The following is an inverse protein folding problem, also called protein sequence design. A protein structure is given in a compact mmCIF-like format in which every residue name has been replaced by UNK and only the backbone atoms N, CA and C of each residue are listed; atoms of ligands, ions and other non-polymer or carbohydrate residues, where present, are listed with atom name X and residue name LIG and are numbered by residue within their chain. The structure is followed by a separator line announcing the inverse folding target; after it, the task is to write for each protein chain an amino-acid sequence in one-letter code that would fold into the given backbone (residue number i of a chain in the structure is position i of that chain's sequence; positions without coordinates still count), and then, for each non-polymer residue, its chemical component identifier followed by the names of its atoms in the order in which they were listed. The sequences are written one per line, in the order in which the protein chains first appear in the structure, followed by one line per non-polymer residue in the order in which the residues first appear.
data_IF_077345150154
#
_entry.id   IF_077345150154
#
_cell.length_a   1.000
_cell.length_b   1.000
_cell.length_c   1.000
_cell.angle_alpha   90.00
_cell.angle_beta   90.00
_cell.angle_gamma   90.00
#
_symmetry.space_group_name_H-M   'P 1'
#
loop_
_entity.id
_entity.type
_entity.pdbx_description
1 polymer ?
#
# COMPACT_ATOMS: atom_id res chain seq x y z
N UNK A 1 2.11 -10.10 7.50
CA UNK A 1 2.16 -11.28 8.43
C UNK A 1 2.51 -12.68 7.91
N UNK A 2 3.87 -13.30 8.01
CA UNK A 2 3.89 -14.36 7.87
C UNK A 2 3.24 -15.59 8.86
N UNK A 3 2.85 -16.46 9.14
CA UNK A 3 2.50 -17.96 10.08
C UNK A 3 3.38 -18.98 9.58
N UNK A 4 4.15 -19.62 10.38
CA UNK A 4 5.12 -20.48 10.57
C UNK A 4 4.26 -21.73 11.78
N UNK A 5 4.49 -23.00 10.44
CA UNK A 5 4.03 -23.93 11.79
C UNK A 5 4.97 -24.75 11.56
N UNK A 6 5.21 -25.09 12.51
CA UNK A 6 5.96 -26.58 13.24
C UNK A 6 5.66 -28.21 12.99
N UNK A 7 6.40 -28.70 11.99
CA UNK A 7 6.24 -30.05 11.99
C UNK A 7 7.38 -31.11 12.28
N UNK A 8 8.01 -30.52 13.51
CA UNK A 8 9.23 -31.46 13.77
C UNK A 8 8.95 -32.63 14.66
N UNK A 9 9.53 -33.88 14.32
CA UNK A 9 8.79 -34.99 15.59
C UNK A 9 9.97 -35.61 16.48
N UNK A 10 9.76 -35.32 17.50
CA UNK A 10 10.45 -36.36 18.69
C UNK A 10 11.79 -35.03 19.17
N UNK A 11 11.52 -33.38 18.75
CA UNK A 11 11.93 -32.74 19.42
C UNK A 11 11.41 -31.83 20.67
N UNK A 12 12.25 -31.26 21.90
CA UNK A 12 11.37 -30.55 22.43
C UNK A 12 11.75 -29.41 22.76
N UNK A 13 12.59 -29.03 22.28
CA UNK A 13 13.34 -27.21 22.25
C UNK A 13 13.18 -26.84 21.10
N UNK A 14 12.89 -25.63 20.21
CA UNK A 14 12.67 -25.20 19.24
C UNK A 14 13.18 -24.15 19.16
N UNK A 15 13.97 -23.36 17.61
CA UNK A 15 14.71 -22.28 17.56
C UNK A 15 14.31 -21.82 16.09
N UNK A 16 13.40 -20.78 15.92
CA UNK A 16 13.34 -20.61 14.16
C UNK A 16 14.57 -19.32 14.69
N UNK A 17 14.86 -19.15 13.39
CA UNK A 17 15.63 -18.32 12.70
C UNK A 17 15.19 -17.32 11.27
N UNK A 18 14.67 -16.13 11.69
CA UNK A 18 14.35 -15.39 10.52
C UNK A 18 15.07 -14.09 9.93
N UNK A 19 16.50 -14.64 9.87
CA UNK A 19 17.67 -13.80 9.25
C UNK A 19 17.87 -12.46 10.08
N UNK A 20 18.75 -12.12 9.87
CA UNK A 20 19.65 -10.64 10.89
C UNK A 20 19.23 -10.71 12.51
N UNK A 21 19.28 -11.64 12.78
CA UNK A 21 19.42 -12.36 14.20
C UNK A 21 18.65 -12.45 15.28
N UNK A 22 17.29 -11.91 14.38
CA UNK A 22 15.85 -12.06 14.97
C UNK A 22 15.61 -13.76 14.74
N UNK A 23 14.79 -14.18 15.76
CA UNK A 23 14.86 -15.80 15.92
C UNK A 23 14.05 -15.52 17.25
N UNK A 24 12.84 -16.75 17.56
CA UNK A 24 12.12 -17.30 18.41
C UNK A 24 12.41 -18.70 18.94
N UNK A 25 12.12 -19.08 20.17
CA UNK A 25 11.51 -20.14 20.68
C UNK A 25 10.05 -20.85 20.73
N UNK A 26 9.46 -19.89 20.08
CA UNK A 26 7.36 -20.28 20.07
C UNK A 26 7.55 -21.30 18.60
N UNK A 27 7.33 -22.67 19.24
CA UNK A 27 6.73 -23.91 18.42
C UNK A 27 6.78 -22.79 17.34
N UNK A 28 5.18 -21.94 17.03
CA UNK A 28 4.31 -22.00 15.68
C UNK A 28 3.95 -20.28 15.68
N UNK A 29 5.36 -19.73 15.53
CA UNK A 29 5.26 -18.48 15.31
C UNK A 29 4.82 -17.42 14.58
N UNK A 30 4.12 -16.34 14.55
CA UNK A 30 4.27 -15.48 13.51
C UNK A 30 5.24 -14.61 13.09
N UNK A 31 5.69 -13.86 12.05
CA UNK A 31 6.44 -12.89 11.64
C UNK A 31 5.95 -11.87 10.42
N UNK A 32 6.11 -10.49 11.16
CA UNK A 32 5.86 -9.57 10.18
C UNK A 32 7.14 -8.64 9.28
N UNK A 33 7.12 -8.87 8.19
CA UNK A 33 7.91 -8.21 7.64
C UNK A 33 7.49 -6.97 7.26
N UNK A 34 8.74 -6.35 7.72
CA UNK A 34 8.51 -4.37 7.27
C UNK A 34 8.21 -4.26 5.57
N UNK A 35 8.25 -3.08 5.21
CA UNK A 35 7.59 -2.72 3.59
C UNK A 35 9.40 -2.41 3.01
N UNK A 36 10.48 -2.40 3.79
CA UNK A 36 11.76 -2.43 3.12
C UNK A 36 12.06 -3.76 3.32
N UNK A 37 11.43 -4.34 3.66
CA UNK A 37 12.12 -6.12 3.20
C UNK A 37 11.02 -6.87 2.37
N UNK A 38 11.27 -5.85 1.29
CA UNK A 38 10.75 -6.76 -0.23
C UNK A 38 11.99 -7.58 -0.71
N UNK A 39 11.57 -8.73 -1.12
CA UNK A 39 12.48 -9.66 -2.11
C UNK A 39 12.35 -11.15 -1.27
N UNK A 40 13.56 -11.89 -1.71
CA UNK A 40 13.61 -13.59 -1.08
C UNK A 40 14.44 -12.90 0.37
N UNK A 41 13.88 -13.78 1.44
CA UNK A 41 14.16 -14.30 2.71
C UNK A 41 14.03 -15.92 2.81
N UNK A 42 14.87 -15.90 3.96
CA UNK A 42 15.83 -16.94 3.96
C UNK A 42 15.14 -17.47 5.90
N UNK A 43 14.75 -18.44 6.22
CA UNK A 43 14.35 -18.75 7.26
C UNK A 43 14.88 -20.41 7.98
N UNK A 44 15.04 -20.47 9.04
CA UNK A 44 15.23 -21.90 9.47
C UNK A 44 14.75 -21.92 10.78
N UNK A 45 14.72 -23.77 10.88
CA UNK A 45 14.13 -24.52 12.09
C UNK A 45 15.00 -24.93 12.88
N UNK A 46 15.21 -24.68 13.68
CA UNK A 46 16.27 -25.62 14.83
C UNK A 46 15.88 -26.56 15.69
N UNK A 47 15.85 -27.69 15.28
CA UNK A 47 14.72 -28.68 16.48
C UNK A 47 16.14 -29.62 17.51
N UNK A 48 16.10 -29.95 18.59
CA UNK A 48 16.58 -30.49 19.59
C UNK A 48 16.29 -31.34 20.34
N UNK A 49 16.42 -32.26 20.44
CA UNK A 49 15.90 -33.52 21.46
C UNK A 49 16.54 -33.59 22.94
N UNK A 50 16.27 -34.27 23.33
CA UNK A 50 16.25 -34.29 25.24
C UNK A 50 17.88 -34.49 25.59
N UNK A 51 18.46 -36.17 24.32
CA UNK A 51 20.15 -36.25 24.62
C UNK A 51 20.74 -35.20 23.49
N UNK A 52 20.32 -33.86 23.22
CA UNK A 52 21.21 -33.17 22.90
C UNK A 52 21.56 -33.21 20.98
N UNK A 53 20.59 -33.92 19.96
CA UNK A 53 20.88 -34.12 18.93
C UNK A 53 19.81 -32.69 18.87
N UNK A 54 20.44 -32.25 17.46
CA UNK A 54 19.90 -31.22 16.95
C UNK A 54 19.39 -31.61 15.03
N UNK A 55 18.74 -31.14 14.48
CA UNK A 55 18.13 -31.05 13.32
C UNK A 55 17.87 -29.86 12.69
N UNK A 56 17.79 -29.69 11.57
CA UNK A 56 17.75 -28.37 10.91
C UNK A 56 16.90 -28.74 9.36
N UNK A 57 15.85 -27.62 9.43
CA UNK A 57 15.46 -27.21 7.67
C UNK A 57 15.25 -25.68 8.18
N UNK A 58 15.38 -25.52 6.41
CA UNK A 58 15.79 -24.26 6.02
C UNK A 58 14.46 -23.99 4.92
N UNK A 59 14.08 -23.02 4.40
CA UNK A 59 13.02 -22.61 3.26
C UNK A 59 13.06 -21.04 3.09
N UNK A 60 13.45 -20.66 1.51
CA UNK A 60 13.40 -19.46 1.04
C UNK A 60 11.97 -19.19 0.84
N UNK A 61 11.48 -17.95 0.76
CA UNK A 61 10.00 -17.25 0.08
C UNK A 61 10.19 -15.79 -0.20
N UNK A 62 9.38 -15.68 -1.05
CA UNK A 62 9.38 -13.76 -2.00
C UNK A 62 8.18 -13.44 -1.01
N UNK A 63 9.02 -11.88 -0.20
CA UNK A 63 7.98 -10.73 0.14
C UNK A 63 7.91 -10.23 -1.00
N UNK A 64 6.53 -9.93 -1.16
CA UNK A 64 6.36 -8.93 -2.11
C UNK A 64 4.94 -7.71 -1.68
N UNK A 65 5.68 -6.82 -1.44
CA UNK A 65 4.54 -5.63 -1.18
C UNK A 65 3.89 -5.13 -2.33
N UNK A 66 2.32 -4.79 -2.24
CA UNK A 66 1.97 -4.28 -3.16
C UNK A 66 1.87 -2.52 -2.85
N UNK A 67 2.60 -1.70 -3.91
CA UNK A 67 3.36 -0.86 -3.83
C UNK A 67 2.05 -0.11 -5.26
N UNK A 68 1.18 0.95 -5.15
CA UNK A 68 0.15 1.33 -6.07
C UNK A 68 -0.46 2.34 -6.05
N UNK A 69 -0.39 3.23 -6.60
CA UNK A 69 -1.77 4.22 -6.41
C UNK A 69 -1.90 5.09 -7.90
N UNK A 70 -3.82 4.60 -8.02
CA UNK A 70 -4.89 4.50 -9.36
C UNK A 70 -5.43 6.02 -9.14
N UNK A 71 -5.76 7.03 -9.63
CA UNK A 71 -6.47 8.25 -9.57
C UNK A 71 -7.53 8.42 -10.60
N UNK A 72 -8.89 8.68 -9.93
CA UNK A 72 -10.03 8.20 -10.84
C UNK A 72 -9.69 9.45 -11.82
N UNK A 73 -10.48 9.31 -12.67
CA UNK A 73 -10.54 10.35 -13.92
C UNK A 73 -12.12 10.90 -14.49
N UNK A 74 -13.16 10.34 -13.32
CA UNK A 74 -14.17 10.80 -13.45
C UNK A 74 -14.81 10.49 -12.27
N UNK A 75 -16.31 11.52 -11.93
CA UNK A 75 -16.93 11.19 -11.07
C UNK A 75 -18.69 11.47 -11.29
N UNK A 76 -19.62 10.85 -10.78
CA UNK A 76 -20.94 11.65 -11.02
C UNK A 76 -21.77 11.96 -9.54
N UNK A 77 -21.59 13.09 -9.59
CA UNK A 77 -22.60 14.11 -8.08
C UNK A 77 -23.95 13.80 -8.04
N UNK A 78 -24.03 13.18 -6.94
CA UNK A 78 -25.23 12.62 -6.78
C UNK A 78 -25.83 10.84 -6.84
N UNK A 79 -24.83 10.36 -7.21
CA UNK A 79 -24.99 8.96 -7.85
C UNK A 79 -24.89 8.26 -6.46
N UNK A 80 -25.93 7.04 -6.30
CA UNK A 80 -26.47 6.86 -5.03
C UNK A 80 -25.30 5.68 -4.65
N UNK A 81 -23.82 5.23 -5.71
CA UNK A 81 -22.86 4.48 -5.25
C UNK A 81 -21.82 5.26 -4.83
N UNK A 82 -20.78 5.34 -3.53
CA UNK A 82 -20.45 6.09 -2.97
C UNK A 82 -19.20 6.38 -4.17
N UNK A 83 -18.02 5.36 -4.69
CA UNK A 83 -16.93 5.39 -5.23
C UNK A 83 -17.50 5.85 -7.00
N UNK A 84 -18.63 5.95 -7.00
CA UNK A 84 -19.29 7.08 -8.58
C UNK A 84 -19.35 8.09 -8.16
N UNK A 85 -20.00 8.50 -7.32
CA UNK A 85 -20.55 9.88 -6.42
C UNK A 85 -19.19 10.98 -5.94
N UNK A 86 -18.36 9.95 -5.42
CA UNK A 86 -16.88 10.94 -4.84
C UNK A 86 -15.64 10.57 -5.87
N UNK A 87 -14.74 11.82 -5.51
CA UNK A 87 -13.40 10.79 -6.85
C UNK A 87 -12.48 10.20 -5.49
N UNK A 88 -12.51 9.27 -4.83
CA UNK A 88 -11.86 8.19 -4.76
C UNK A 88 -10.65 7.57 -4.91
N UNK A 89 -9.44 8.14 -4.88
CA UNK A 89 -8.08 7.86 -5.41
C UNK A 89 -7.69 6.38 -4.46
N UNK A 90 -7.52 5.37 -4.92
CA UNK A 90 -7.30 4.05 -4.70
C UNK A 90 -5.53 3.57 -4.71
N UNK A 91 -4.90 2.78 -3.59
CA UNK A 91 -3.69 2.88 -3.64
C UNK A 91 -3.27 2.05 -2.75
N UNK A 92 -1.78 1.54 -2.18
CA UNK A 92 -1.28 0.61 -1.21
C UNK A 92 0.23 0.88 -1.16
N UNK A 93 0.66 1.06 -0.09
CA UNK A 93 1.82 0.99 0.11
C UNK A 93 2.34 2.21 0.47
N UNK A 94 2.04 3.60 0.61
CA UNK A 94 2.32 4.60 0.22
C UNK A 94 2.88 5.32 1.99
N UNK A 95 3.79 5.86 2.24
CA UNK A 95 4.48 6.21 3.57
C UNK A 95 4.01 8.35 3.59
N UNK A 96 4.39 8.74 1.84
CA UNK A 96 3.89 10.20 2.11
C UNK A 96 2.64 9.69 0.77
N UNK A 97 2.17 11.00 0.97
CA UNK A 97 0.88 11.32 -0.43
C UNK A 97 0.02 12.48 0.12
N UNK A 98 0.02 13.03 -0.63
CA UNK A 98 -0.55 14.50 -1.11
C UNK A 98 -1.11 15.02 -2.26
N UNK A 99 -2.67 14.70 -2.60
CA UNK A 99 -3.52 15.00 -3.24
C UNK A 99 -4.28 16.59 -3.78
N UNK A 100 -4.07 17.05 -4.62
CA UNK A 100 -4.67 18.72 -4.40
C UNK A 100 -5.72 18.33 -5.90
N UNK A 101 -6.64 19.17 -5.69
CA UNK A 101 -7.79 19.27 -7.18
C UNK A 101 -8.08 20.52 -6.74
N UNK A 102 -8.03 21.61 -8.42
CA UNK A 102 -7.58 22.64 -8.52
C UNK A 102 -8.56 22.73 -9.79
N UNK A 103 -9.09 24.49 -9.71
CA UNK A 103 -10.45 24.96 -10.78
C UNK A 103 -9.71 25.41 -12.19
N UNK A 104 -10.70 25.83 -12.76
CA UNK A 104 -9.69 26.29 -14.02
C UNK A 104 -9.06 27.90 -13.92
N UNK A 105 -8.90 28.16 -12.71
CA UNK A 105 -8.12 29.62 -12.20
C UNK A 105 -6.98 29.13 -12.13
N UNK A 106 -6.91 27.81 -11.53
CA UNK A 106 -5.70 27.45 -10.50
C UNK A 106 -5.51 27.26 -8.74
N UNK A 107 -6.67 27.44 -8.30
CA UNK A 107 -7.01 27.34 -6.80
C UNK A 107 -7.51 25.66 -6.41
N UNK A 108 -6.63 26.06 -5.42
CA UNK A 108 -6.80 24.44 -4.74
C UNK A 108 -8.16 24.47 -3.90
N UNK A 109 -9.09 23.30 -4.55
CA UNK A 109 -10.59 23.36 -4.37
C UNK A 109 -11.09 22.19 -3.59
N UNK A 110 -9.73 21.41 -3.71
CA UNK A 110 -9.81 20.02 -2.42
C UNK A 110 -8.21 19.49 -2.14
N UNK A 111 -8.02 18.96 -1.22
CA UNK A 111 -7.09 18.21 -0.67
C UNK A 111 -7.08 17.02 0.17
N UNK A 112 -6.08 16.51 -0.01
CA UNK A 112 -6.36 15.57 0.90
C UNK A 112 -4.78 14.46 0.69
N UNK A 113 -4.04 14.31 2.70
CA UNK A 113 -2.77 13.53 2.84
C UNK A 113 -2.85 12.74 3.67
N UNK A 114 -4.57 11.79 4.11
CA UNK A 114 -4.66 11.34 4.27
C UNK A 114 -4.81 9.67 4.18
N UNK A 115 -3.84 8.99 4.94
CA UNK A 115 -3.19 7.02 4.63
C UNK A 115 -4.11 6.68 5.82
N UNK A 116 -4.53 5.68 5.59
CA UNK A 116 -4.55 4.45 6.73
C UNK A 116 -2.96 3.61 7.30
N UNK A 117 -2.89 2.69 7.78
CA UNK A 117 -1.96 2.05 8.34
C UNK A 117 -1.44 1.42 7.54
N UNK A 118 -1.96 0.93 6.06
CA UNK A 118 -1.71 0.28 5.29
C UNK A 118 -0.64 0.87 4.09
N UNK A 119 -1.34 2.05 4.11
CA UNK A 119 -0.76 3.22 3.39
C UNK A 119 -1.66 3.50 2.05
N UNK A 120 -2.67 2.98 2.10
CA UNK A 120 -4.05 3.81 1.02
C UNK A 120 -4.45 5.02 1.36
N UNK A 121 -4.65 5.73 0.24
CA UNK A 121 -5.41 7.12 0.41
C UNK A 121 -7.07 6.83 1.23
N UNK A 122 -7.35 7.32 2.06
CA UNK A 122 -8.77 7.68 2.53
C UNK A 122 -9.60 8.77 2.57
N UNK A 123 -8.88 10.00 1.63
CA UNK A 123 -9.51 10.91 1.52
C UNK A 123 -10.67 10.56 -0.03
N UNK A 124 -11.70 11.08 0.20
CA UNK A 124 -12.66 11.01 -1.05
C UNK A 124 -13.17 12.89 -0.96
N UNK A 125 -13.72 13.28 -2.19
CA UNK A 125 -13.94 14.55 -2.68
C UNK A 125 -15.45 14.28 -3.29
N UNK A 126 -16.29 14.67 -2.82
CA UNK A 126 -17.89 14.90 -2.96
C UNK A 126 -18.02 15.71 -4.10
N UNK A 127 -17.22 16.51 -4.90
CA UNK A 127 -17.48 17.53 -5.71
C UNK A 127 -18.07 18.54 -4.91
N UNK A 128 -17.85 19.27 -3.88
CA UNK A 128 -18.09 20.39 -2.89
C UNK A 128 -16.84 21.58 -2.87
N UNK A 129 -16.84 22.67 -3.05
CA UNK A 129 -16.08 23.89 -2.49
C UNK A 129 -16.56 24.62 -1.40
N UNK A 130 -16.24 24.54 -0.65
CA UNK A 130 -16.81 25.22 0.96
C UNK A 130 -18.63 25.59 1.31
N UNK A 131 -18.25 23.96 0.34
CA UNK A 131 -20.24 23.48 0.48
C UNK A 131 -20.92 23.54 -0.15
N UNK A 132 -20.57 24.05 -1.47
CA UNK A 132 -21.29 24.44 -2.87
C UNK A 132 -20.99 23.22 -3.71
N UNK A 133 -21.75 22.41 -4.25
CA UNK A 133 -21.87 22.00 -5.31
C UNK A 133 -20.72 22.71 -6.51
N UNK A 134 -19.32 22.21 -6.82
CA UNK A 134 -19.15 22.70 -8.17
C UNK A 134 -19.74 22.43 -9.87
N UNK A 135 -19.57 23.22 -10.54
CA UNK A 135 -19.70 22.85 -11.88
C UNK A 135 -19.84 21.75 -12.37
N UNK A 136 -20.17 21.22 -13.31
CA UNK A 136 -19.92 20.12 -14.35
C UNK A 136 -18.61 20.97 -15.27
N UNK A 137 -17.90 20.01 -15.14
CA UNK A 137 -16.38 20.43 -15.82
C UNK A 137 -15.50 19.80 -15.54
N UNK A 138 -14.38 20.12 -16.43
CA UNK A 138 -13.09 19.15 -16.09
C UNK A 138 -12.33 19.87 -15.29
N UNK A 139 -11.55 19.06 -14.07
CA UNK A 139 -10.81 19.92 -13.25
C UNK A 139 -9.32 19.01 -12.82
N UNK A 140 -8.16 19.81 -12.22
CA UNK A 140 -7.07 18.92 -12.85
C UNK A 140 -6.80 18.61 -11.20
N UNK A 141 -6.08 17.57 -10.86
CA UNK A 141 -5.36 16.97 -10.19
C UNK A 141 -4.22 16.84 -10.32
N UNK A 142 -3.07 16.89 -8.65
CA UNK A 142 -1.63 16.86 -9.35
C UNK A 142 -1.61 15.93 -7.62
N UNK A 143 -0.47 15.17 -8.04
CA UNK A 143 -0.26 14.08 -6.46
C UNK A 143 1.53 13.81 -6.39
N UNK A 144 1.72 14.20 -4.92
CA UNK A 144 2.76 13.71 -4.60
C UNK A 144 2.76 12.46 -3.22
N UNK A 145 3.82 11.50 -4.08
CA UNK A 145 3.53 10.11 -3.19
C UNK A 145 5.07 9.55 -3.54
N UNK A 146 5.16 8.93 -1.98
CA UNK A 146 6.22 8.30 -1.63
C UNK A 146 6.11 6.72 -1.12
N UNK A 147 6.28 5.77 -1.68
CA UNK A 147 6.20 4.19 -1.34
C UNK A 147 6.76 4.22 0.11
N UNK A 148 6.46 3.20 0.95
CA UNK A 148 7.47 2.83 1.82
C UNK A 148 8.45 2.29 2.06
N UNK A 149 9.00 2.32 0.74
CA UNK A 149 10.41 1.38 0.05
C UNK A 149 10.94 2.75 -0.41
N UNK A 150 10.61 3.60 0.50
CA UNK A 150 11.39 5.41 -0.53
C UNK A 150 11.33 5.27 -1.74
N UNK A 151 10.48 4.31 -2.50
CA UNK A 151 10.48 4.84 -3.96
C UNK A 151 9.32 6.08 -4.39
N UNK A 152 9.81 7.03 -5.08
CA UNK A 152 8.65 7.70 -5.79
C UNK A 152 7.54 7.38 -6.52
N UNK A 153 6.02 7.66 -6.03
CA UNK A 153 5.29 7.79 -7.26
C UNK A 153 5.65 8.40 -8.89
N UNK A 154 6.05 7.69 -10.01
CA UNK A 154 6.56 8.14 -11.00
C UNK A 154 4.97 8.97 -11.55
N UNK A 155 4.06 8.83 -11.07
CA UNK A 155 2.92 9.00 -11.62
C UNK A 155 1.61 8.14 -12.44
N UNK A 156 0.95 8.95 -13.52
CA UNK A 156 -0.28 7.60 -14.43
C UNK A 156 0.65 7.55 -15.13
N UNK A 157 0.48 6.36 -16.08
CA UNK A 157 1.30 6.17 -17.23
C UNK A 157 -0.29 6.82 -18.36
N UNK A 158 0.26 7.53 -19.40
CA UNK A 158 -0.44 7.96 -20.76
C UNK A 158 0.33 7.30 -21.70
N UNK A 159 -0.25 6.64 -22.68
CA UNK A 159 -0.30 5.20 -23.92
C UNK A 159 0.24 6.47 -25.06
N UNK A 160 -0.67 7.32 -24.62
CA UNK A 160 -0.71 8.38 -26.31
C UNK A 160 0.46 9.34 -26.48
N UNK A 161 1.01 9.45 -24.79
CA UNK A 161 2.57 9.93 -25.05
C UNK A 161 3.72 9.51 -24.73
N UNK A 162 3.41 8.33 -23.97
CA UNK A 162 4.43 7.37 -23.81
C UNK A 162 5.70 7.74 -22.37
N UNK A 163 4.62 8.68 -21.56
CA UNK A 163 5.30 9.48 -20.89
C UNK A 163 4.55 9.14 -18.94
N UNK A 164 4.78 9.30 -17.94
CA UNK A 164 4.54 9.12 -16.69
C UNK A 164 4.21 11.09 -16.23
N UNK A 165 2.91 11.07 -15.60
CA UNK A 165 2.70 12.32 -15.33
C UNK A 165 1.93 12.47 -13.95
N UNK A 166 2.45 12.80 -12.81
CA UNK A 166 2.02 13.29 -11.51
C UNK A 166 0.88 14.49 -11.83
N UNK A 167 -0.07 14.19 -12.57
CA UNK A 167 -0.98 15.44 -12.84
C UNK A 167 -1.82 14.87 -13.92
N UNK A 168 -3.06 15.37 -13.65
CA UNK A 168 -4.14 14.70 -14.43
C UNK A 168 -5.54 15.01 -14.65
N UNK A 169 -6.49 14.75 -14.88
CA UNK A 169 -8.26 15.21 -14.69
C UNK A 169 -8.87 14.14 -14.17
N UNK A 170 -9.90 14.96 -13.44
CA UNK A 170 -10.93 14.65 -13.24
C UNK A 170 -12.58 15.53 -14.04
N UNK A 171 -13.17 14.70 -14.71
CA UNK A 171 -14.29 15.07 -14.94
C UNK A 171 -15.67 14.91 -14.12
N UNK A 172 -16.11 16.51 -13.58
CA UNK A 172 -17.19 15.73 -12.94
C UNK A 172 -18.55 15.88 -13.69
N UNK A 173 -19.68 14.99 -13.38
CA UNK A 173 -20.85 14.71 -14.32
C UNK A 173 -22.13 15.07 -13.10
N UNK A 174 -23.14 15.77 -13.46
CA UNK A 174 -24.01 15.69 -12.30
C UNK A 174 -25.27 14.90 -13.12
#
# INVERSE_FOLDING_TARGET
VVEFTNLSVGATIYWWDFENGDGTNNPNPTYNYAYTEDGIHTYALYAYNDEGCVDSASMEFVVNFRKALYVPNAMYVGHPNFEVSHFVPKGAGMETYLIEIFDTYGNVIWESDALDDEGRPTGAWDGTFRGVTVEQDVYVWKVEATFKDETPWEGKYYWDEEIMRKTGTVTVIR
#
